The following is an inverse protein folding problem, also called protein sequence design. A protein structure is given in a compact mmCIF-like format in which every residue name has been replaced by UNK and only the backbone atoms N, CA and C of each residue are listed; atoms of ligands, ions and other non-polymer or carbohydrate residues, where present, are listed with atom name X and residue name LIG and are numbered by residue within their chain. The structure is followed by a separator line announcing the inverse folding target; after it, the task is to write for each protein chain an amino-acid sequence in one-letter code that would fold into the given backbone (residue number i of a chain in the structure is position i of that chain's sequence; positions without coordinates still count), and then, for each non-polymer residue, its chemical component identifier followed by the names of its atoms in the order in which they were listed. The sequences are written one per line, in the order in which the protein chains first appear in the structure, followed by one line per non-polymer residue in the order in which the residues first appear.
data_IF_855516332513
#
_entry.id   IF_855516332513
#
_cell.length_a   1.000
_cell.length_b   1.000
_cell.length_c   1.000
_cell.angle_alpha   90.00
_cell.angle_beta   90.00
_cell.angle_gamma   90.00
#
_symmetry.space_group_name_H-M   'P 1'
#
loop_
_entity.id
_entity.type
_entity.pdbx_description
1 polymer ?
#
# COMPACT_ATOMS: atom_id res chain seq x y z
N UNK A 1 2.17 -16.16 -10.73
CA UNK A 1 2.99 -15.09 -9.68
C UNK A 1 4.28 -15.94 -9.91
N UNK A 2 5.24 -15.49 -10.02
CA UNK A 2 6.73 -15.94 -10.12
C UNK A 2 6.87 -16.41 -8.53
N UNK A 3 7.45 -17.80 -8.72
CA UNK A 3 8.08 -18.32 -6.89
C UNK A 3 9.21 -17.13 -6.82
N UNK A 4 9.25 -16.27 -6.90
CA UNK A 4 10.80 -15.52 -6.51
C UNK A 4 11.08 -15.73 -5.22
N UNK A 5 12.14 -16.55 -4.65
CA UNK A 5 12.51 -16.58 -2.91
C UNK A 5 13.61 -15.51 -2.76
N UNK A 6 12.78 -14.64 -1.80
CA UNK A 6 13.66 -13.30 -1.30
C UNK A 6 14.59 -13.93 -0.11
N UNK A 7 16.28 -14.17 -0.53
CA UNK A 7 16.59 -14.01 0.65
C UNK A 7 17.25 -13.51 1.34
N UNK A 8 18.28 -13.50 2.17
CA UNK A 8 18.56 -12.41 3.24
C UNK A 8 19.08 -11.41 2.84
N UNK A 9 20.18 -11.44 1.53
CA UNK A 9 20.51 -10.05 1.00
C UNK A 9 19.73 -9.07 0.53
N UNK A 10 18.15 -9.96 -0.35
CA UNK A 10 17.29 -9.17 -0.80
C UNK A 10 16.85 -8.71 0.37
N UNK A 11 16.38 -9.43 1.51
CA UNK A 11 15.89 -8.51 2.77
C UNK A 11 16.36 -7.50 3.23
N UNK A 12 17.64 -7.44 3.28
CA UNK A 12 18.78 -6.54 3.65
C UNK A 12 18.49 -5.32 3.03
N UNK A 13 18.43 -5.43 1.13
CA UNK A 13 18.52 -4.24 0.06
C UNK A 13 17.09 -3.41 0.59
N UNK A 14 16.04 -4.32 0.81
CA UNK A 14 14.52 -4.13 0.73
C UNK A 14 14.63 -3.13 1.76
N UNK A 15 15.44 -3.28 2.86
CA UNK A 15 15.09 -2.68 4.75
C UNK A 15 16.12 -1.45 4.38
N UNK A 16 16.70 -1.08 3.51
CA UNK A 16 17.18 -0.49 3.19
C UNK A 16 16.50 0.87 2.58
N UNK A 17 15.83 0.12 1.14
CA UNK A 17 15.25 1.29 0.22
C UNK A 17 13.59 1.35 0.89
N UNK A 18 13.24 0.48 1.60
CA UNK A 18 11.45 0.95 2.47
C UNK A 18 11.99 2.17 2.75
N UNK A 19 13.54 2.94 3.84
CA UNK A 19 13.56 3.74 4.31
C UNK A 19 14.40 4.45 3.56
N UNK A 20 14.89 4.88 2.37
CA UNK A 20 15.07 5.50 1.41
C UNK A 20 15.31 5.23 0.28
N UNK A 21 14.26 5.40 -0.21
CA UNK A 21 14.69 5.10 -1.97
C UNK A 21 15.49 5.40 -3.11
N UNK A 22 16.44 6.70 -2.20
CA UNK A 22 17.38 7.37 -2.56
C UNK A 22 19.01 6.84 -2.34
N UNK A 23 18.85 6.15 -1.57
CA UNK A 23 19.79 5.87 -0.97
C UNK A 23 21.05 5.39 -2.03
N UNK A 24 22.59 5.48 -2.08
CA UNK A 24 23.35 4.99 -3.00
C UNK A 24 23.62 3.47 -2.53
N UNK A 25 23.66 2.66 -3.68
CA UNK A 25 23.81 1.22 -4.13
C UNK A 25 25.15 1.09 -3.18
N UNK A 26 26.06 1.60 -3.51
CA UNK A 26 27.66 1.45 -2.69
C UNK A 26 27.41 1.66 -1.04
N UNK A 27 26.58 2.22 -0.45
CA UNK A 27 26.33 2.31 0.48
C UNK A 27 25.13 0.54 1.49
N UNK A 28 24.62 -0.10 0.43
CA UNK A 28 23.67 -1.15 0.95
C UNK A 28 24.98 -1.90 0.93
N UNK A 29 25.62 -1.75 -0.36
CA UNK A 29 26.80 -2.89 -0.95
C UNK A 29 27.68 -3.00 0.46
N UNK A 30 28.30 -1.96 0.59
CA UNK A 30 29.33 -1.47 2.27
C UNK A 30 28.39 -2.79 3.03
N UNK A 31 27.27 -2.19 3.45
CA UNK A 31 26.67 -2.52 4.69
C UNK A 31 26.76 -4.26 4.66
N UNK A 32 25.85 -4.72 3.27
CA UNK A 32 25.46 -5.90 2.70
C UNK A 32 26.71 -7.13 2.68
N UNK A 33 27.78 -6.33 2.54
CA UNK A 33 29.19 -7.31 2.74
C UNK A 33 29.34 -8.10 1.03
N UNK A 34 28.97 -7.38 -0.58
CA UNK A 34 28.82 -7.31 -1.40
C UNK A 34 29.00 -6.30 -2.22
N UNK A 35 29.44 -6.69 -3.39
CA UNK A 35 30.06 -5.29 -4.43
C UNK A 35 28.43 -4.94 -4.33
N UNK A 36 28.91 -3.54 -5.45
CA UNK A 36 27.85 -2.16 -5.71
C UNK A 36 26.89 -2.90 -6.88
N UNK A 37 28.00 -3.63 -7.76
CA UNK A 37 27.09 -4.65 -9.03
C UNK A 37 26.48 -5.61 -8.91
N UNK A 38 26.22 -5.95 -7.52
CA UNK A 38 25.75 -7.09 -7.10
C UNK A 38 24.28 -6.78 -6.20
N UNK A 39 24.49 -5.52 -5.89
CA UNK A 39 23.22 -5.34 -5.25
C UNK A 39 22.64 -4.52 -6.64
N UNK A 40 23.00 -4.03 -7.18
CA UNK A 40 22.35 -3.44 -8.79
C UNK A 40 21.34 -4.93 -9.14
N UNK A 41 22.11 -5.58 -9.28
CA UNK A 41 21.75 -7.22 -10.51
C UNK A 41 20.41 -7.37 -9.51
N UNK A 42 20.83 -7.50 -7.99
CA UNK A 42 19.66 -7.99 -7.09
C UNK A 42 18.57 -6.90 -7.21
N UNK A 43 18.62 -5.74 -6.71
CA UNK A 43 17.55 -4.95 -7.24
C UNK A 43 16.34 -4.65 -8.47
N UNK A 44 17.82 -5.22 -9.64
CA UNK A 44 16.96 -5.13 -11.00
C UNK A 44 15.88 -6.40 -10.70
N UNK A 45 16.59 -7.50 -10.14
CA UNK A 45 15.94 -8.81 -10.02
C UNK A 45 14.52 -8.48 -9.50
N UNK A 46 14.25 -8.09 -8.54
CA UNK A 46 13.13 -7.64 -7.24
C UNK A 46 12.21 -7.04 -8.05
N UNK A 47 12.75 -6.15 -9.23
CA UNK A 47 12.03 -5.18 -9.99
C UNK A 47 11.55 -6.34 -10.99
N UNK A 48 11.49 -6.99 -11.79
CA UNK A 48 11.48 -7.76 -12.66
C UNK A 48 10.31 -8.95 -12.28
N UNK A 49 10.81 -9.24 -11.22
CA UNK A 49 9.92 -10.15 -10.06
C UNK A 49 8.35 -9.65 -9.85
N UNK A 50 8.34 -8.59 -9.69
CA UNK A 50 7.32 -7.46 -9.13
C UNK A 50 7.58 -7.72 -7.65
N UNK A 51 8.40 -7.75 -7.06
CA UNK A 51 8.20 -7.36 -5.58
C UNK A 51 8.96 -5.77 -5.34
N UNK A 52 9.74 -5.38 -6.03
CA UNK A 52 10.00 -3.62 -6.11
C UNK A 52 8.64 -3.27 -7.28
N UNK A 53 7.72 -2.79 -6.97
CA UNK A 53 6.99 -2.09 -7.82
C UNK A 53 6.69 -0.69 -8.29
N UNK A 54 7.93 -0.11 -7.66
CA UNK A 54 8.53 1.09 -7.88
C UNK A 54 8.92 2.15 -6.70
N UNK A 55 9.06 3.37 -6.86
CA UNK A 55 9.13 4.20 -5.79
C UNK A 55 8.15 5.50 -5.75
N UNK A 56 7.87 6.34 -5.07
CA UNK A 56 7.04 7.17 -4.72
C UNK A 56 8.00 8.33 -4.04
N UNK A 57 7.89 9.83 -4.37
CA UNK A 57 7.99 10.80 -3.69
C UNK A 57 6.63 11.50 -2.98
N UNK A 58 6.73 11.05 -1.30
CA UNK A 58 6.01 11.71 -0.38
C UNK A 58 6.38 13.14 -0.64
N UNK A 59 4.89 13.26 -0.59
CA UNK A 59 4.55 14.90 -0.70
C UNK A 59 3.54 15.57 0.30
N UNK A 60 3.75 16.41 1.14
CA UNK A 60 2.89 16.39 2.32
C UNK A 60 1.85 17.22 1.55
N UNK A 61 0.38 16.86 1.49
CA UNK A 61 -0.92 17.24 1.21
C UNK A 61 -1.44 18.32 1.19
N UNK A 62 -0.82 19.06 2.74
CA UNK A 62 -1.42 20.35 3.03
C UNK A 62 -0.68 21.71 2.31
N UNK A 63 0.84 21.26 2.09
CA UNK A 63 1.88 21.68 1.40
C UNK A 63 1.05 22.02 -0.14
N UNK A 64 -0.11 21.57 -0.61
CA UNK A 64 -0.53 21.74 -1.85
C UNK A 64 -1.91 22.18 -1.56
N UNK A 65 -1.90 22.61 -0.41
CA UNK A 65 -3.42 23.49 0.17
C UNK A 65 -4.44 22.32 0.21
N UNK A 66 -4.32 20.83 -0.20
CA UNK A 66 -5.37 19.52 0.44
C UNK A 66 -5.35 19.65 1.90
N UNK A 67 -6.23 20.20 2.48
CA UNK A 67 -6.63 20.49 3.85
C UNK A 67 -7.16 19.17 4.68
N UNK A 68 -8.37 18.74 3.62
CA UNK A 68 -9.19 17.56 4.16
C UNK A 68 -8.78 16.47 3.57
N UNK A 69 -8.64 15.25 4.19
CA UNK A 69 -8.35 13.94 4.12
C UNK A 69 -10.00 13.41 4.93
N UNK A 70 -10.35 12.44 3.38
CA UNK A 70 -11.46 11.70 4.06
C UNK A 70 -11.31 10.10 3.32
N UNK A 71 -12.19 9.50 4.25
CA UNK A 71 -12.34 7.81 3.86
C UNK A 71 -13.82 8.07 3.02
N UNK A 72 -14.45 7.48 2.34
CA UNK A 72 -15.18 7.12 2.13
C UNK A 72 -15.74 5.51 1.44
N UNK A 73 -16.84 4.90 2.58
CA UNK A 73 -16.87 3.75 2.21
C UNK A 73 -18.20 3.78 0.94
N UNK A 74 -18.21 2.69 0.20
CA UNK A 74 -19.21 3.28 -1.23
C UNK A 74 -20.01 1.87 -1.13
N UNK A 75 -21.15 1.95 -0.83
CA UNK A 75 -22.25 0.92 -1.46
C UNK A 75 -22.67 0.62 -2.97
N UNK A 76 -22.61 -0.60 -3.85
CA UNK A 76 -23.12 -0.55 -4.82
C UNK A 76 -24.53 -1.66 -5.09
N UNK A 77 -25.44 -0.88 -5.91
CA UNK A 77 -26.41 -1.32 -6.09
C UNK A 77 -26.37 -3.12 -6.88
N UNK A 78 -25.37 -3.32 -7.68
CA UNK A 78 -24.70 -4.23 -8.09
C UNK A 78 -23.29 -4.74 -7.77
N UNK A 79 -23.25 -6.06 -7.16
CA UNK A 79 -21.91 -6.30 -6.80
C UNK A 79 -20.67 -6.26 -7.95
N UNK A 80 -21.31 -6.93 -9.29
CA UNK A 80 -20.49 -7.72 -10.44
C UNK A 80 -20.34 -6.10 -11.07
N UNK A 81 -20.68 -4.89 -10.94
CA UNK A 81 -20.47 -3.54 -11.13
C UNK A 81 -19.47 -3.07 -10.84
N UNK A 82 -18.84 -4.00 -9.72
CA UNK A 82 -17.63 -2.81 -9.55
C UNK A 82 -16.57 -3.18 -10.34
N UNK A 83 -16.05 -3.29 -11.53
CA UNK A 83 -14.81 -2.80 -12.46
C UNK A 83 -15.24 -1.59 -13.23
N UNK A 84 -16.76 -1.78 -13.11
CA UNK A 84 -17.62 -0.39 -14.12
C UNK A 84 -17.17 0.85 -13.45
N UNK A 85 -17.49 0.89 -11.81
CA UNK A 85 -17.36 1.95 -11.08
C UNK A 85 -15.68 2.29 -10.55
N UNK A 86 -14.70 1.28 -10.66
CA UNK A 86 -13.50 1.68 -10.71
C UNK A 86 -12.94 2.61 -11.59
N UNK A 87 -13.46 2.28 -13.14
CA UNK A 87 -12.82 2.77 -14.01
C UNK A 87 -13.16 4.13 -14.27
N UNK A 88 -14.23 4.56 -13.50
CA UNK A 88 -14.70 5.91 -13.21
C UNK A 88 -14.15 6.39 -11.75
N UNK A 89 -13.45 6.01 -10.94
CA UNK A 89 -13.02 6.55 -9.64
C UNK A 89 -11.30 6.59 -10.44
N UNK A 90 -11.28 6.09 -11.59
CA UNK A 90 -9.30 6.27 -11.69
C UNK A 90 -9.28 7.64 -12.38
N UNK A 91 -10.45 8.24 -12.80
CA UNK A 91 -10.78 9.57 -13.43
C UNK A 91 -10.95 10.61 -12.44
N UNK A 92 -11.03 10.54 -11.07
CA UNK A 92 -11.23 11.34 -10.21
C UNK A 92 -9.68 11.73 -9.60
N UNK A 93 -8.89 12.66 -9.81
CA UNK A 93 -7.44 12.90 -8.93
C UNK A 93 -7.13 12.75 -7.76
N UNK A 94 -8.34 13.37 -6.91
CA UNK A 94 -8.63 13.29 -5.75
C UNK A 94 -8.96 11.70 -4.67
N UNK A 95 -9.21 11.10 -5.23
CA UNK A 95 -8.97 9.88 -5.16
C UNK A 95 -7.60 9.19 -5.45
N UNK A 96 -6.96 8.83 -3.89
CA UNK A 96 -5.47 8.38 -4.11
C UNK A 96 -5.41 7.17 -3.62
N UNK A 97 -6.21 6.55 -2.67
CA UNK A 97 -6.84 4.53 -2.86
C UNK A 97 -7.62 4.30 -2.85
N UNK A 98 -7.89 3.37 -3.32
CA UNK A 98 -9.28 2.64 -3.95
C UNK A 98 -9.14 1.33 -3.06
N UNK A 99 -10.06 0.73 -2.59
CA UNK A 99 -10.43 -0.68 -2.34
C UNK A 99 -11.34 -1.78 -2.10
N UNK A 100 -11.21 -2.82 -2.95
CA UNK A 100 -12.25 -3.61 -2.61
C UNK A 100 -12.76 -4.73 -1.20
N UNK A 101 -13.09 -4.18 -0.56
CA UNK A 101 -13.00 -4.48 0.83
C UNK A 101 -14.38 -5.61 1.46
N UNK A 102 -14.08 -6.52 2.33
CA UNK A 102 -15.16 -7.42 3.04
C UNK A 102 -16.21 -6.38 3.46
N UNK A 103 -17.74 -6.53 3.77
CA UNK A 103 -18.36 -6.06 4.75
C UNK A 103 -19.80 -5.40 4.63
N UNK A 104 -20.11 -3.88 4.83
CA UNK A 104 -21.35 -3.58 4.62
C UNK A 104 -21.08 -2.78 3.58
N UNK A 105 -20.13 -2.60 3.02
CA UNK A 105 -20.33 -1.32 1.72
C UNK A 105 -19.00 -2.60 1.26
N UNK A 106 -19.18 -2.61 -0.17
CA UNK A 106 -18.29 -2.81 -1.19
C UNK A 106 -16.43 -2.56 -1.49
N UNK A 107 -16.65 -0.84 -1.22
CA UNK A 107 -15.62 -0.28 -1.75
C UNK A 107 -15.38 0.82 -0.87
N UNK A 108 -13.60 0.77 -0.19
CA UNK A 108 -13.11 1.64 0.25
C UNK A 108 -12.28 3.23 0.01
N UNK A 109 -12.56 3.98 -0.60
CA UNK A 109 -12.26 5.47 -1.08
C UNK A 109 -11.06 6.09 -0.01
N UNK A 110 -9.94 6.29 -0.18
CA UNK A 110 -9.54 7.73 0.24
C UNK A 110 -9.39 8.95 -0.65
N UNK A 111 -9.50 9.86 -0.40
CA UNK A 111 -9.27 11.45 -1.20
C UNK A 111 -8.97 12.33 -0.36
N UNK A 112 -8.19 13.59 -1.24
CA UNK A 112 -7.73 14.44 -0.59
C UNK A 112 -8.44 15.79 -1.11
N UNK A 113 -9.32 16.61 -0.68
CA UNK A 113 -9.73 17.91 -1.11
C UNK A 113 -9.01 18.80 -0.76
N UNK A 114 -9.18 20.20 -0.94
CA UNK A 114 -8.94 21.69 -0.63
C UNK A 114 -9.74 22.11 0.86
N UNK A 115 -10.88 21.62 0.58
CA UNK A 115 -11.85 21.94 2.04
C UNK A 115 -13.12 20.64 1.82
N UNK A 116 -14.13 21.75 3.01
CA UNK A 116 -15.44 20.46 2.89
C UNK A 116 -16.02 20.92 1.71
N UNK A 117 -16.03 22.09 0.82
CA UNK A 117 -16.90 22.21 -0.20
C UNK A 117 -16.69 21.74 -1.34
N UNK A 118 -15.38 21.68 -1.25
CA UNK A 118 -14.50 20.50 -2.58
C UNK A 118 -15.22 18.94 -2.18
N UNK A 119 -14.93 18.74 -0.91
CA UNK A 119 -15.21 17.38 -0.70
C UNK A 119 -16.60 17.35 -0.87
N UNK A 120 -17.71 18.01 -0.60
CA UNK A 120 -19.32 17.78 -0.81
C UNK A 120 -19.60 17.92 -1.84
N UNK A 121 -18.62 18.75 -3.29
CA UNK A 121 -18.59 18.58 -4.35
C UNK A 121 -18.31 17.42 -5.34
N UNK A 122 -17.15 16.76 -4.71
CA UNK A 122 -17.08 15.72 -5.81
C UNK A 122 -17.68 14.61 -5.29
N UNK A 123 -18.42 14.52 -3.80
CA UNK A 123 -19.25 13.59 -3.16
C UNK A 123 -20.88 13.46 -3.82
N UNK A 124 -21.22 14.70 -3.74
CA UNK A 124 -22.66 14.82 -4.68
C UNK A 124 -22.52 14.69 -6.29
N UNK A 125 -21.77 15.33 -6.56
CA UNK A 125 -21.66 16.10 -7.86
C UNK A 125 -20.89 14.81 -8.70
N UNK A 126 -19.86 14.05 -8.63
CA UNK A 126 -18.94 13.23 -9.03
C UNK A 126 -19.27 11.63 -8.30
N UNK A 127 -19.20 11.29 -7.28
CA UNK A 127 -19.29 9.98 -6.90
C UNK A 127 -21.09 9.42 -6.85
N UNK A 128 -21.39 9.88 -6.26
CA UNK A 128 -23.08 9.68 -6.01
C UNK A 128 -23.69 9.84 -7.25
N UNK A 129 -22.91 10.30 -8.29
CA UNK A 129 -23.54 9.94 -10.00
C UNK A 129 -23.06 9.75 -10.59
N UNK A 130 -21.78 8.71 -10.45
CA UNK A 130 -21.53 7.30 -10.97
C UNK A 130 -22.82 5.91 -11.17
N UNK A 131 -23.03 5.53 -12.14
CA UNK A 131 -23.80 4.17 -12.16
C UNK A 131 -23.46 3.53 -11.21
N UNK A 132 -24.35 2.63 -10.27
CA UNK A 132 -24.57 1.34 -9.45
C UNK A 132 -23.39 1.79 -8.47
N UNK A 133 -23.37 3.35 -8.18
CA UNK A 133 -23.29 3.62 -6.59
C UNK A 133 -24.42 4.10 -6.04
N UNK A 134 -24.78 3.11 -4.69
CA UNK A 134 -25.90 2.99 -4.20
C UNK A 134 -26.19 4.24 -3.19
N UNK A 135 -24.74 3.67 -2.46
CA UNK A 135 -24.83 4.79 -1.21
C UNK A 135 -23.29 5.42 -0.94
N UNK A 136 -22.84 6.59 -0.07
CA UNK A 136 -21.63 6.81 0.50
C UNK A 136 -21.89 6.98 1.90
N UNK A 137 -21.09 6.63 2.83
CA UNK A 137 -20.65 7.10 4.06
C UNK A 137 -18.88 7.79 4.29
N UNK A 138 -19.44 8.69 4.12
CA UNK A 138 -18.13 9.73 4.61
C UNK A 138 -17.58 9.72 6.04
N UNK A 139 -16.33 9.52 6.39
CA UNK A 139 -15.46 9.93 7.79
C UNK A 139 -14.40 10.98 7.23
N UNK A 140 -14.09 11.88 8.02
CA UNK A 140 -12.80 12.72 7.95
C UNK A 140 -12.03 12.37 8.84
N UNK A 141 -10.79 12.11 8.24
CA UNK A 141 -9.36 11.92 8.85
C UNK A 141 -9.07 13.37 9.70
N UNK A 142 -8.96 13.24 11.00
CA UNK A 142 -8.77 14.27 11.51
C UNK A 142 -7.01 14.94 11.96
N UNK A 143 -6.46 13.29 11.84
CA UNK A 143 -5.01 13.00 12.24
C UNK A 143 -4.77 12.02 12.05
N UNK A 144 -3.30 11.81 10.83
CA UNK A 144 -2.81 10.49 10.37
C UNK A 144 -1.28 10.61 11.65
N UNK A 145 -1.56 9.96 12.40
CA UNK A 145 -0.85 9.44 13.29
C UNK A 145 0.26 8.38 12.89
N UNK A 146 0.31 7.66 11.95
CA UNK A 146 0.79 6.69 11.59
C UNK A 146 0.84 6.50 10.03
N UNK A 147 2.21 6.67 9.21
CA UNK A 147 2.40 6.68 8.02
C UNK A 147 3.87 6.25 7.30
N UNK A 148 3.99 4.78 7.33
CA UNK A 148 5.25 3.85 6.70
C UNK A 148 4.53 3.05 5.93
N UNK A 149 5.98 3.04 5.29
CA UNK A 149 5.17 1.25 4.52
C UNK A 149 5.66 -0.02 5.08
N UNK A 150 5.19 -0.60 4.38
CA UNK A 150 5.15 -2.25 4.69
C UNK A 150 6.66 -2.63 5.43
N UNK A 151 6.79 -3.13 6.94
CA UNK A 151 7.77 -3.87 7.45
C UNK A 151 8.17 -4.96 6.56
N UNK A 152 9.79 -4.36 6.29
CA UNK A 152 10.72 -5.74 6.04
C UNK A 152 11.14 -6.24 6.96
N UNK A 153 10.87 -7.88 7.55
CA UNK A 153 11.00 -8.54 8.64
C UNK A 153 12.29 -8.69 8.02
N UNK A 154 13.76 -8.64 8.56
CA UNK A 154 14.83 -9.32 8.53
C UNK A 154 14.50 -11.03 9.15
N UNK A 155 14.74 -11.31 8.80
CA UNK A 155 14.39 -13.05 9.29
C UNK A 155 15.43 -13.87 9.50
N UNK A 156 15.60 -13.32 10.78
CA UNK A 156 16.98 -14.36 11.99
C UNK A 156 16.16 -15.26 11.99
N UNK A 157 16.76 -16.42 11.48
CA UNK A 157 16.80 -17.63 11.59
C UNK A 157 17.24 -18.02 12.92
N UNK A 158 15.68 -18.41 13.44
CA UNK A 158 15.16 -18.84 14.81
C UNK A 158 14.39 -19.71 14.86
N UNK A 159 14.69 -21.13 14.11
CA UNK A 159 13.77 -22.20 14.07
C UNK A 159 12.43 -22.09 14.76
N UNK A 160 12.01 -21.69 13.72
CA UNK A 160 10.09 -21.93 14.06
C UNK A 160 9.84 -23.58 13.77
N UNK A 161 11.08 -24.29 13.81
CA UNK A 161 10.71 -25.86 13.91
C UNK A 161 10.98 -26.87 15.06
N UNK A 162 11.33 -25.83 16.79
CA UNK A 162 11.38 -25.86 17.85
C UNK A 162 9.86 -26.44 18.72
N UNK A 163 9.01 -25.65 17.90
CA UNK A 163 7.43 -25.82 18.98
C UNK A 163 6.56 -25.95 18.60
N UNK A 164 6.30 -27.00 17.14
CA UNK A 164 6.07 -27.86 16.96
C UNK A 164 5.94 -29.34 17.24
N UNK A 165 7.46 -29.66 17.32
CA UNK A 165 7.39 -31.24 18.03
C UNK A 165 7.68 -31.64 19.24
N UNK A 166 7.35 -30.17 19.93
CA UNK A 166 7.06 -30.33 21.22
C UNK A 166 5.59 -30.82 22.23
N UNK A 167 4.61 -30.55 21.18
CA UNK A 167 3.49 -30.74 21.65
C UNK A 167 2.69 -31.98 21.48
N UNK A 168 3.86 -33.23 20.63
CA UNK A 168 3.66 -34.47 20.11
C UNK A 168 3.94 -35.28 20.87
N UNK A 169 4.87 -35.11 21.90
CA UNK A 169 5.56 -36.04 22.72
C UNK A 169 4.67 -36.08 24.44
N UNK A 170 4.06 -35.40 24.38
CA UNK A 170 3.04 -35.31 26.08
C UNK A 170 1.56 -35.92 26.25
N UNK A 171 1.59 -36.83 24.63
CA UNK A 171 0.24 -37.22 24.77
C UNK A 171 0.33 -38.71 24.45
N UNK A 172 1.06 -39.41 24.87
CA UNK A 172 1.30 -41.04 25.19
C UNK A 172 1.27 -41.76 26.56
#
# INVERSE_FOLDING_TARGET
MSNYQIDRIDQKILSFLVKNARIPFMEIARESGVSGAAIHQRVKRLESNGVITGSRLLVKPQALGLNVCAYVSVSLSEANKYPDVIESFKRISEIVECHFVTGKHAILIKLYCFDHDHLMEILLNTIQKIPYVQSTETQISLDQAIERQVWVKEYQNTSFSASVKKKKKETK
#
